data_IF_069522502756
#
_entry.id   IF_069522502756
#
_cell.length_a   1.000
_cell.length_b   1.000
_cell.length_c   1.000
_cell.angle_alpha   90.00
_cell.angle_beta   90.00
_cell.angle_gamma   90.00
#
_symmetry.space_group_name_H-M   'P 1'
#
loop_
_entity.id
_entity.type
_entity.pdbx_description
1 polymer ?
#
# COMPACT_ATOMS: atom_id res chain seq x y z
N UNK A 1 0.71 -17.57 -63.55
CA UNK A 1 -0.09 -16.74 -62.67
C UNK A 1 -1.60 -17.41 -61.18
N UNK A 2 -1.61 -17.64 -61.16
CA UNK A 2 -2.89 -18.60 -59.75
C UNK A 2 -1.99 -19.29 -58.88
N UNK A 3 -0.41 -19.32 -59.32
CA UNK A 3 0.21 -19.86 -57.95
C UNK A 3 1.18 -18.94 -57.49
N UNK A 4 0.95 -17.73 -57.81
CA UNK A 4 2.23 -16.56 -57.51
C UNK A 4 1.17 -15.47 -56.30
N UNK A 5 -0.17 -15.81 -56.42
CA UNK A 5 -0.70 -15.10 -55.68
C UNK A 5 -1.31 -15.77 -54.44
N UNK A 6 -1.03 -17.16 -54.18
CA UNK A 6 -1.65 -18.20 -53.05
C UNK A 6 -0.35 -18.04 -52.31
N UNK A 7 1.09 -17.61 -52.78
CA UNK A 7 1.92 -17.68 -52.33
C UNK A 7 2.27 -16.21 -51.34
N UNK A 8 2.14 -14.88 -52.00
CA UNK A 8 1.38 -13.90 -51.55
C UNK A 8 0.72 -13.90 -50.32
N UNK A 9 -0.41 -14.72 -50.65
CA UNK A 9 -1.36 -14.75 -49.40
C UNK A 9 -0.94 -15.21 -48.09
N UNK A 10 -0.38 -16.41 -48.33
CA UNK A 10 0.48 -17.05 -46.99
C UNK A 10 1.38 -16.11 -46.53
N UNK A 11 2.25 -15.61 -46.83
CA UNK A 11 3.32 -14.81 -46.57
C UNK A 11 2.21 -13.52 -45.77
N UNK A 12 1.06 -12.83 -45.65
CA UNK A 12 0.72 -11.74 -45.18
C UNK A 12 -0.07 -12.33 -43.78
N UNK A 13 -0.26 -13.48 -43.91
CA UNK A 13 -1.03 -14.06 -42.43
C UNK A 13 -0.37 -14.35 -41.27
N UNK A 14 1.30 -14.33 -41.32
CA UNK A 14 2.18 -14.67 -40.35
C UNK A 14 2.29 -13.25 -39.51
N UNK A 15 2.47 -12.35 -39.66
CA UNK A 15 2.86 -11.17 -38.99
C UNK A 15 1.82 -10.55 -38.06
N UNK A 16 0.67 -11.21 -37.42
CA UNK A 16 0.21 -11.18 -36.11
C UNK A 16 0.10 -11.37 -35.17
N UNK A 17 1.03 -12.38 -34.60
CA UNK A 17 1.05 -12.98 -33.31
C UNK A 17 1.94 -12.85 -32.66
N UNK A 18 3.16 -11.28 -32.55
CA UNK A 18 3.87 -11.36 -31.76
C UNK A 18 3.59 -9.93 -30.87
N UNK A 19 2.60 -9.57 -31.06
CA UNK A 19 2.53 -8.33 -30.40
C UNK A 19 1.11 -8.82 -28.91
N UNK A 20 0.82 -9.92 -28.97
CA UNK A 20 0.14 -10.42 -27.71
C UNK A 20 0.71 -11.18 -26.67
N UNK A 21 2.19 -11.25 -27.00
CA UNK A 21 2.68 -12.29 -26.50
C UNK A 21 3.42 -11.18 -25.16
N UNK A 22 3.65 -9.94 -25.35
CA UNK A 22 4.74 -9.38 -24.96
C UNK A 22 3.71 -8.44 -23.59
N UNK A 23 2.07 -8.20 -24.19
CA UNK A 23 1.04 -7.40 -23.35
C UNK A 23 0.89 -9.05 -22.12
N UNK A 24 0.78 -10.31 -22.14
CA UNK A 24 0.81 -11.02 -21.84
C UNK A 24 1.83 -11.37 -20.48
N UNK A 25 3.26 -11.14 -20.51
CA UNK A 25 4.25 -10.93 -20.06
C UNK A 25 4.36 -9.80 -19.29
N UNK A 26 3.97 -9.25 -19.48
CA UNK A 26 3.82 -7.85 -18.24
C UNK A 26 2.84 -7.81 -17.28
N UNK A 27 1.57 -8.81 -17.66
CA UNK A 27 0.80 -8.28 -16.84
C UNK A 27 0.80 -9.94 -16.51
N UNK A 28 1.32 -10.53 -16.14
CA UNK A 28 1.27 -12.36 -15.33
C UNK A 28 2.93 -11.95 -14.37
N UNK A 29 2.67 -12.60 -12.91
CA UNK A 29 3.28 -12.66 -12.34
C UNK A 29 3.97 -14.74 -12.54
N UNK A 30 5.11 -14.46 -12.82
CA UNK A 30 5.71 -16.57 -12.47
C UNK A 30 5.37 -17.13 -11.27
N UNK A 31 4.74 -18.19 -11.68
CA UNK A 31 4.45 -19.04 -10.31
C UNK A 31 5.55 -19.59 -9.54
N UNK A 32 5.39 -19.43 -8.31
CA UNK A 32 6.60 -19.75 -7.77
C UNK A 32 7.50 -18.78 -6.83
N UNK A 33 7.67 -18.32 -7.78
CA UNK A 33 8.39 -16.87 -6.85
C UNK A 33 7.59 -15.88 -6.62
N UNK A 34 6.83 -15.52 -5.99
CA UNK A 34 5.94 -13.89 -5.61
C UNK A 34 6.85 -13.34 -4.40
N UNK A 35 7.02 -12.18 -4.98
CA UNK A 35 7.13 -11.07 -3.52
C UNK A 35 5.25 -10.63 -3.17
N UNK A 36 4.79 -10.84 -2.00
CA UNK A 36 3.75 -10.92 -1.34
C UNK A 36 3.21 -8.98 -1.17
N UNK A 37 2.80 -8.25 -1.47
CA UNK A 37 2.39 -7.32 -1.31
C UNK A 37 1.56 -7.14 0.18
N UNK A 38 1.75 -6.44 0.96
CA UNK A 38 1.22 -6.01 2.34
C UNK A 38 0.51 -4.84 2.19
N UNK A 39 -0.50 -4.60 2.60
CA UNK A 39 -1.02 -3.68 3.41
C UNK A 39 -1.72 -3.56 4.71
N UNK A 40 -1.53 -2.22 5.06
CA UNK A 40 -1.50 -1.98 6.03
C UNK A 40 -2.94 -0.66 6.80
N UNK A 41 -3.36 -0.61 7.68
CA UNK A 41 -4.15 0.79 7.96
C UNK A 41 -3.57 1.38 9.14
N UNK A 42 -3.14 2.39 9.04
CA UNK A 42 -2.58 3.14 10.27
C UNK A 42 -2.80 4.39 11.06
N UNK A 43 -2.09 4.45 11.88
CA UNK A 43 -2.48 6.26 12.54
C UNK A 43 -0.84 6.52 12.88
N UNK A 44 -0.84 7.78 12.30
CA UNK A 44 0.61 8.59 12.69
C UNK A 44 0.23 9.52 13.39
N UNK A 45 0.82 9.75 14.71
CA UNK A 45 1.11 10.95 15.47
C UNK A 45 1.63 11.79 15.72
N UNK A 46 1.90 13.08 16.45
CA UNK A 46 2.83 13.95 16.35
C UNK A 46 3.43 14.81 15.55
N UNK A 47 2.38 15.06 14.65
CA UNK A 47 2.44 15.96 13.34
C UNK A 47 2.35 17.31 14.08
N UNK A 48 3.06 18.09 13.38
CA UNK A 48 3.02 19.66 13.92
C UNK A 48 2.16 20.52 13.33
N UNK A 49 0.43 20.19 13.48
CA UNK A 49 -0.57 21.13 12.70
C UNK A 49 -0.91 20.36 11.48
N UNK A 50 0.11 19.39 10.99
CA UNK A 50 0.07 19.22 9.18
C UNK A 50 -0.86 17.62 9.08
N UNK A 51 -1.97 17.73 10.19
CA UNK A 51 -2.42 16.09 10.00
C UNK A 51 -4.20 16.49 9.93
N UNK A 52 -4.78 15.82 10.02
CA UNK A 52 -6.08 15.50 9.06
C UNK A 52 -7.39 16.70 9.93
N UNK A 53 -6.69 17.22 10.89
CA UNK A 53 -7.74 17.82 11.42
C UNK A 53 -9.23 17.27 11.79
N UNK A 54 -10.28 18.19 11.11
CA UNK A 54 -11.72 17.54 11.13
C UNK A 54 -11.69 16.73 10.44
N UNK A 55 -11.06 15.55 9.75
CA UNK A 55 -11.67 13.89 9.31
C UNK A 55 -11.93 13.47 10.05
N UNK A 56 -13.03 12.75 10.39
CA UNK A 56 -14.37 11.81 10.87
C UNK A 56 -13.64 10.87 11.27
N UNK A 57 -13.16 10.38 10.47
CA UNK A 57 -12.68 8.93 10.38
C UNK A 57 -11.32 8.80 11.16
N UNK A 58 -10.53 9.99 11.37
CA UNK A 58 -9.00 10.13 12.00
C UNK A 58 -9.79 10.09 13.65
N UNK A 59 -10.66 10.70 13.88
CA UNK A 59 -11.28 11.06 15.25
C UNK A 59 -11.42 10.16 15.33
N UNK A 60 -12.27 9.07 14.77
CA UNK A 60 -12.62 7.61 15.46
C UNK A 60 -11.70 6.74 15.82
N UNK A 61 -10.59 7.12 14.79
CA UNK A 61 -9.20 6.09 14.84
C UNK A 61 -8.31 6.63 16.33
N UNK A 62 -9.00 7.91 16.54
CA UNK A 62 -7.95 8.34 18.11
C UNK A 62 -8.92 7.56 18.92
N UNK A 63 -10.02 8.12 18.96
CA UNK A 63 -10.91 7.42 19.83
C UNK A 63 -11.18 5.57 19.94
N UNK A 64 -10.85 5.63 19.32
CA UNK A 64 -10.60 3.54 19.21
C UNK A 64 -9.50 3.22 19.76
N UNK A 65 -8.59 4.20 19.65
CA UNK A 65 -7.10 3.56 20.03
C UNK A 65 -7.23 3.96 21.74
N UNK A 66 -7.37 5.38 21.95
CA UNK A 66 -7.84 5.79 23.42
C UNK A 66 -8.78 4.98 24.64
N UNK A 67 -9.69 4.36 23.69
CA UNK A 67 -10.58 3.74 24.34
C UNK A 67 -9.61 2.40 25.21
N UNK A 68 -8.87 2.04 24.27
CA UNK A 68 -8.11 0.76 24.71
C UNK A 68 -7.49 1.02 25.75
N UNK A 69 -6.86 2.09 26.15
CA UNK A 69 -6.09 2.67 27.25
C UNK A 69 -7.37 3.20 28.46
N UNK A 70 -8.70 2.60 28.35
CA UNK A 70 -9.51 3.41 29.45
C UNK A 70 -10.11 4.62 29.19
N UNK A 71 -9.23 4.69 28.05
CA UNK A 71 -10.46 6.91 28.03
C UNK A 71 -11.51 6.99 27.34
N UNK A 72 -12.40 6.95 27.62
CA UNK A 72 -13.80 7.65 26.81
C UNK A 72 -13.63 9.17 26.90
N UNK A 73 -13.79 9.34 24.65
CA UNK A 73 -13.71 10.68 24.61
C UNK A 73 -14.55 10.77 23.38
N UNK A 74 -15.18 11.78 23.31
CA UNK A 74 -16.23 11.78 22.31
C UNK A 74 -15.06 12.71 21.17
N UNK A 75 -16.43 12.14 19.79
CA UNK A 75 -15.79 12.53 18.37
C UNK A 75 -15.58 14.54 18.30
N UNK A 76 -16.48 14.98 19.26
CA UNK A 76 -16.37 16.09 19.04
C UNK A 76 -14.97 16.95 19.94
N UNK A 77 -14.73 16.14 20.86
CA UNK A 77 -13.62 16.77 21.70
C UNK A 77 -12.25 16.26 21.08
N UNK A 78 -11.67 15.48 20.03
CA UNK A 78 -11.00 15.64 19.38
C UNK A 78 -10.37 16.04 18.45
N UNK A 79 -9.05 16.92 18.42
CA UNK A 79 -8.49 17.62 17.50
C UNK A 79 -7.53 16.42 16.46
N UNK A 80 -7.92 16.41 15.23
CA UNK A 80 -6.53 15.54 14.66
C UNK A 80 -5.55 16.25 14.01
N UNK A 81 -5.51 17.68 14.60
CA UNK A 81 -4.19 18.20 13.75
C UNK A 81 -3.33 17.91 13.62
N UNK A 82 -2.79 16.99 14.64
CA UNK A 82 -1.11 16.40 15.23
C UNK A 82 -1.09 14.72 14.95
N UNK A 83 -2.38 14.32 14.05
CA UNK A 83 -2.70 13.07 13.57
C UNK A 83 -3.19 13.09 12.37
N UNK A 84 -2.96 11.83 11.52
CA UNK A 84 -3.13 11.44 10.39
C UNK A 84 -3.19 10.01 10.08
N UNK A 85 -4.51 9.55 9.12
CA UNK A 85 -4.62 8.28 9.14
C UNK A 85 -4.06 8.17 7.87
N UNK A 86 -3.42 6.48 7.98
CA UNK A 86 -2.49 6.31 6.69
C UNK A 86 -2.20 5.13 6.06
N UNK A 87 -2.45 4.83 4.97
CA UNK A 87 -2.42 3.77 4.03
C UNK A 87 -0.86 3.32 4.33
N UNK A 88 -0.28 1.85 5.13
CA UNK A 88 0.69 0.98 4.84
C UNK A 88 0.92 0.12 3.75
N UNK A 89 2.01 0.45 3.17
CA UNK A 89 2.21 -0.87 2.05
C UNK A 89 3.78 -1.32 2.40
N UNK A 90 3.87 -2.12 1.68
CA UNK A 90 5.25 -3.06 1.65
C UNK A 90 5.64 -4.16 0.90
N UNK A 91 6.90 -4.34 0.69
CA UNK A 91 6.67 -5.88 -0.34
C UNK A 91 7.58 -6.69 0.62
N UNK A 92 6.76 -7.89 1.05
CA UNK A 92 7.19 -8.83 1.54
C UNK A 92 8.39 -9.71 0.68
N UNK A 93 9.51 -9.68 0.96
CA UNK A 93 10.40 -11.09 -0.26
C UNK A 93 9.77 -12.46 0.06
N UNK A 94 10.42 -13.32 -0.98
CA UNK A 94 9.43 -14.62 -1.39
C UNK A 94 10.23 -15.65 -0.24
N UNK A 95 11.57 -15.15 0.63
CA UNK A 95 12.08 -15.96 1.31
C UNK A 95 12.45 -15.19 2.98
N UNK A 96 11.29 -14.30 2.83
CA UNK A 96 11.22 -13.27 4.42
C UNK A 96 11.38 -14.37 5.29
N UNK A 97 12.09 -14.30 6.48
CA UNK A 97 12.06 -15.18 7.90
C UNK A 97 11.34 -14.18 8.79
N UNK A 98 11.00 -15.12 10.00
CA UNK A 98 10.59 -14.18 11.19
C UNK A 98 11.69 -13.35 11.77
N UNK A 99 11.32 -11.93 12.38
CA UNK A 99 12.40 -11.37 12.89
C UNK A 99 13.32 -10.21 11.98
N UNK A 100 13.47 -10.57 10.55
CA UNK A 100 13.98 -9.98 9.76
C UNK A 100 12.88 -8.73 8.97
N UNK A 101 13.62 -7.44 8.97
CA UNK A 101 13.35 -5.52 8.84
C UNK A 101 12.78 -5.98 7.01
N UNK A 102 11.41 -5.30 7.50
CA UNK A 102 11.39 -4.36 6.02
C UNK A 102 10.89 -3.07 5.64
N UNK A 103 11.43 -2.73 4.52
CA UNK A 103 11.02 -0.98 4.63
C UNK A 103 9.65 -0.92 4.05
N UNK A 104 8.63 -0.29 4.55
CA UNK A 104 7.25 0.42 4.49
C UNK A 104 7.07 1.46 3.94
N UNK A 105 6.61 1.66 2.99
CA UNK A 105 6.18 3.21 2.52
C UNK A 105 4.64 3.56 3.32
N UNK A 106 4.53 4.72 3.74
CA UNK A 106 3.23 5.55 4.76
C UNK A 106 2.72 6.24 3.55
N UNK A 107 1.71 6.57 3.48
CA UNK A 107 0.78 7.45 2.13
C UNK A 107 -0.43 8.12 3.15
N UNK A 108 -0.95 8.98 2.87
CA UNK A 108 -1.79 9.62 3.52
C UNK A 108 -2.96 9.11 3.08
N UNK A 109 -4.21 9.28 3.45
CA UNK A 109 -5.72 8.51 2.99
C UNK A 109 -6.60 9.88 3.40
N UNK A 110 -6.40 10.54 4.09
CA UNK A 110 -7.08 11.96 4.51
C UNK A 110 -7.11 13.23 3.76
N UNK A 111 -6.26 14.60 5.06
CA UNK A 111 -6.10 15.73 4.40
C UNK A 111 -4.98 16.43 5.03
N UNK A 112 -4.23 15.22 5.60
CA UNK A 112 -2.56 15.33 6.31
C UNK A 112 -1.97 15.94 5.34
N UNK A 113 -1.76 17.26 5.27
CA UNK A 113 -0.79 17.83 4.13
C UNK A 113 0.75 17.30 4.01
N UNK A 114 1.40 16.95 5.59
CA UNK A 114 2.54 16.29 5.59
C UNK A 114 3.00 15.25 7.12
N UNK A 115 3.26 14.28 6.48
CA UNK A 115 3.96 13.59 7.59
C UNK A 115 5.00 14.13 8.43
N UNK A 116 5.78 14.45 8.32
CA UNK A 116 7.20 15.39 8.86
C UNK A 116 7.06 14.92 10.05
N UNK A 117 8.18 14.40 10.96
CA UNK A 117 8.18 14.43 12.60
C UNK A 117 7.07 13.43 12.84
N UNK A 118 6.36 12.94 12.10
CA UNK A 118 5.15 11.84 12.55
C UNK A 118 6.03 10.40 13.39
N UNK A 119 4.91 9.81 13.90
CA UNK A 119 5.28 8.89 14.43
C UNK A 119 4.40 7.87 14.14
N UNK A 120 4.40 6.53 13.36
CA UNK A 120 3.42 5.14 12.77
C UNK A 120 3.52 4.58 14.26
N UNK A 121 2.30 4.25 14.80
CA UNK A 121 1.70 3.32 15.43
C UNK A 121 1.75 1.91 15.15
N UNK A 122 1.57 1.20 15.97
CA UNK A 122 1.56 -0.34 15.68
C UNK A 122 0.18 -0.74 14.88
N UNK A 123 1.01 -1.31 13.60
CA UNK A 123 0.02 -1.55 12.18
C UNK A 123 0.57 -2.88 11.96
N UNK A 124 -0.74 -3.75 11.85
CA UNK A 124 -1.05 -4.97 11.23
C UNK A 124 -1.11 -4.84 9.28
N UNK A 125 0.32 -5.47 9.18
CA UNK A 125 0.33 -5.53 7.56
C UNK A 125 0.00 -6.47 7.24
N UNK A 126 -1.25 -6.86 6.21
CA UNK A 126 -1.79 -7.72 5.35
C UNK A 126 -1.93 -8.16 4.38
N UNK A 127 -1.16 -9.80 3.81
CA UNK A 127 -1.20 -9.71 2.53
C UNK A 127 -3.09 -10.19 2.30
N UNK A 128 -3.09 -10.89 0.80
CA UNK A 128 -3.62 -11.04 0.06
C UNK A 128 -5.12 -11.87 0.56
N UNK A 129 -4.31 -12.95 1.50
CA UNK A 129 -5.54 -13.83 1.86
C UNK A 129 -5.66 -13.28 3.00
N UNK A 130 -5.72 -11.88 3.86
CA UNK A 130 -6.15 -11.41 5.09
C UNK A 130 -5.61 -11.64 6.16
N UNK A 131 -4.46 -12.84 5.80
CA UNK A 131 -3.32 -12.88 7.36
C UNK A 131 -2.34 -11.65 7.62
N UNK A 132 -2.31 -11.65 8.91
CA UNK A 132 -1.06 -10.47 9.13
C UNK A 132 0.15 -11.18 8.84
N UNK A 133 1.39 -10.43 8.28
CA UNK A 133 2.52 -11.27 7.48
C UNK A 133 3.71 -10.03 8.49
N UNK A 134 3.23 -8.63 8.65
CA UNK A 134 4.56 -7.92 9.67
C UNK A 134 3.59 -7.06 10.60
N UNK A 135 4.63 -6.45 11.97
CA UNK A 135 3.97 -5.12 11.97
C UNK A 135 4.81 -3.95 11.24
N UNK A 136 4.34 -2.99 11.63
CA UNK A 136 4.64 -1.81 10.65
C UNK A 136 4.88 -0.91 12.16
N UNK A 137 5.82 -0.31 12.51
CA UNK A 137 5.78 0.65 13.58
C UNK A 137 7.17 1.92 13.44
N UNK A 138 7.13 3.15 14.06
CA UNK A 138 8.41 3.79 14.44
C UNK A 138 7.98 5.23 13.47
N UNK A 139 9.32 6.13 13.55
CA UNK A 139 9.43 7.42 13.17
C UNK A 139 9.40 7.39 11.48
N UNK A 140 8.75 8.34 10.88
CA UNK A 140 8.89 8.34 9.85
C UNK A 140 9.77 9.13 9.21
N UNK A 141 10.65 8.86 8.09
CA UNK A 141 11.47 9.82 7.54
C UNK A 141 10.45 10.44 6.23
N UNK A 142 10.45 11.30 6.18
CA UNK A 142 10.05 11.92 4.71
C UNK A 142 11.20 12.37 3.61
N UNK A 143 11.13 11.91 1.95
CA UNK A 143 11.78 12.47 1.73
C UNK A 143 11.74 13.81 1.02
N UNK A 144 12.89 14.46 0.62
CA UNK A 144 12.61 15.38 -0.04
C UNK A 144 12.57 17.08 0.93
#
# INVERSE_FOLDING_TARGET
>A
MKKFFILIFCFFTFSNSFVLADRIKDMASIAGVRTNQLVGYGLVVGLAKTGDGSVELTKQSIASMIKQFGVIASNADINASNAANVMVTATLPPFAKPGQTIDVTVSTIGKAKSLKGGTLLMTAMKGADGQVYAIAQGNLVVGG
#
